data_IF_445890362161
#
_entry.id   IF_445890362161
#
_cell.length_a   1.000
_cell.length_b   1.000
_cell.length_c   1.000
_cell.angle_alpha   90.00
_cell.angle_beta   90.00
_cell.angle_gamma   90.00
#
_symmetry.space_group_name_H-M   'P 1'
#
loop_
_entity.id
_entity.type
_entity.pdbx_description
1 polymer ?
#
# COMPACT_ATOMS: atom_id res chain seq x y z
N UNK A 1 50.38 -3.86 16.20
CA UNK A 1 49.56 -3.53 16.84
C UNK A 1 48.17 -2.11 16.16
N UNK A 2 49.03 -1.64 15.02
CA UNK A 2 48.23 -0.51 14.40
C UNK A 2 47.47 -0.67 13.19
N UNK A 3 47.90 -1.59 12.55
CA UNK A 3 47.08 -2.34 11.36
C UNK A 3 45.47 -3.03 12.16
N UNK A 4 45.40 -3.47 12.97
CA UNK A 4 43.74 -4.03 13.40
C UNK A 4 43.19 -2.67 13.76
N UNK A 5 43.75 -1.67 14.36
CA UNK A 5 43.07 -0.50 15.21
C UNK A 5 42.18 0.24 13.80
N UNK A 6 42.90 0.41 12.49
CA UNK A 6 42.33 0.63 10.75
C UNK A 6 41.76 -0.64 10.12
N UNK A 7 41.41 -2.03 10.63
CA UNK A 7 40.66 -2.25 10.41
C UNK A 7 39.52 -2.52 11.40
N UNK A 8 39.84 -2.14 12.58
CA UNK A 8 38.34 -2.49 13.15
C UNK A 8 37.56 -1.37 12.90
N UNK A 9 38.33 0.04 13.08
CA UNK A 9 37.47 1.27 12.24
C UNK A 9 36.73 1.34 11.55
N UNK A 10 37.57 0.58 9.89
CA UNK A 10 36.93 0.18 8.97
C UNK A 10 35.32 -0.83 9.43
N UNK A 11 35.30 -1.53 10.23
CA UNK A 11 34.33 -2.33 10.29
C UNK A 11 33.16 -1.44 10.57
N UNK A 12 33.98 -0.94 11.74
CA UNK A 12 32.40 -0.04 12.68
C UNK A 12 31.79 0.75 11.36
N UNK A 13 32.74 1.66 10.83
CA UNK A 13 31.97 2.49 9.27
C UNK A 13 31.48 1.91 8.66
N UNK A 14 31.89 0.86 8.48
CA UNK A 14 30.82 -0.08 7.48
C UNK A 14 29.44 -0.75 7.98
N UNK A 15 29.46 -0.91 9.28
CA UNK A 15 28.52 -1.26 10.45
C UNK A 15 27.58 0.06 10.57
N UNK A 16 28.36 1.15 10.70
CA UNK A 16 27.17 2.39 10.79
C UNK A 16 26.85 3.08 9.51
N UNK A 17 27.14 2.71 8.49
CA UNK A 17 26.88 3.00 7.10
C UNK A 17 25.16 2.68 6.69
N UNK A 18 24.78 1.28 7.16
CA UNK A 18 23.15 1.29 6.81
C UNK A 18 22.50 1.76 8.02
N UNK A 19 23.15 1.48 9.14
CA UNK A 19 22.41 2.68 10.44
C UNK A 19 22.13 3.92 9.86
N UNK A 20 22.61 5.24 9.63
CA UNK A 20 22.72 6.16 8.81
C UNK A 20 22.25 6.25 7.96
N UNK A 21 21.35 4.97 6.57
CA UNK A 21 20.81 4.97 5.51
C UNK A 21 19.47 4.88 6.23
N UNK A 22 18.89 3.97 7.26
CA UNK A 22 17.84 4.07 8.04
C UNK A 22 17.32 5.38 9.12
N UNK A 23 18.32 6.10 8.80
CA UNK A 23 17.97 7.78 9.88
C UNK A 23 17.17 8.51 8.58
N UNK A 24 17.67 8.37 6.97
CA UNK A 24 16.90 8.92 6.45
C UNK A 24 15.77 8.68 5.79
N UNK A 25 15.08 8.00 7.59
CA UNK A 25 13.29 8.18 6.81
C UNK A 25 12.98 9.73 7.25
N UNK A 26 12.83 10.88 6.59
CA UNK A 26 12.68 12.26 7.16
C UNK A 26 12.28 12.48 5.35
N UNK A 27 11.21 12.03 4.94
CA UNK A 27 10.57 12.83 3.75
C UNK A 27 8.94 12.29 4.34
N UNK A 28 8.35 14.52 4.44
CA UNK A 28 7.60 13.64 5.24
C UNK A 28 5.93 13.49 4.49
N UNK A 29 5.92 12.10 5.03
CA UNK A 29 5.01 11.16 4.19
C UNK A 29 3.00 11.62 4.64
N UNK A 30 3.14 12.54 3.49
CA UNK A 30 2.10 13.02 3.31
C UNK A 30 0.86 11.80 3.25
N UNK A 31 -0.18 11.95 3.53
CA UNK A 31 -1.08 10.89 3.08
C UNK A 31 -1.39 9.88 1.75
N UNK A 32 -0.68 8.98 1.80
CA UNK A 32 -0.86 8.43 0.33
C UNK A 32 -2.17 7.62 0.26
N UNK A 33 -2.90 6.81 1.05
CA UNK A 33 -3.65 6.25 1.11
C UNK A 33 -4.82 6.67 1.63
N UNK A 34 -6.07 6.26 0.80
CA UNK A 34 -7.28 6.74 0.32
C UNK A 34 -8.12 6.11 2.02
N UNK A 35 -7.69 4.90 2.08
CA UNK A 35 -8.49 4.74 3.04
C UNK A 35 -7.77 5.14 4.74
N UNK A 36 -6.41 5.24 4.59
CA UNK A 36 -5.73 5.75 5.81
C UNK A 36 -6.60 6.96 5.98
N UNK A 37 -6.88 7.74 4.78
CA UNK A 37 -7.09 9.28 4.90
C UNK A 37 -8.77 9.26 5.88
N UNK A 38 -9.47 8.58 5.28
CA UNK A 38 -11.25 8.25 5.82
C UNK A 38 -10.71 7.81 7.14
N UNK A 39 -10.35 6.71 8.07
CA UNK A 39 -10.21 6.52 8.91
C UNK A 39 -9.33 7.56 9.96
N UNK A 40 -8.59 8.58 9.49
CA UNK A 40 -8.25 9.36 10.71
C UNK A 40 -9.39 10.58 10.31
N UNK A 41 -10.15 10.75 9.35
CA UNK A 41 -11.52 11.79 9.26
C UNK A 41 -12.78 11.33 10.15
N UNK A 42 -12.41 9.86 10.51
CA UNK A 42 -13.67 9.34 10.79
C UNK A 42 -12.99 9.69 12.71
N UNK A 43 -12.07 9.62 13.11
CA UNK A 43 -11.44 9.84 13.90
C UNK A 43 -11.66 11.25 14.62
N UNK A 44 -11.58 11.89 13.74
CA UNK A 44 -11.67 13.08 14.00
C UNK A 44 -12.56 13.96 14.15
N UNK A 45 -13.93 12.78 13.19
CA UNK A 45 -15.44 13.38 13.20
C UNK A 45 -15.72 13.17 14.92
N UNK A 46 -15.34 11.72 15.19
CA UNK A 46 -16.39 11.15 16.29
C UNK A 46 -15.63 11.55 17.46
N UNK A 47 -14.12 11.99 17.58
CA UNK A 47 -13.65 12.95 18.47
C UNK A 47 -14.63 14.57 18.81
N UNK A 48 -14.35 14.82 17.95
CA UNK A 48 -15.75 15.77 17.68
C UNK A 48 -16.31 15.98 18.27
N UNK A 49 -17.52 15.18 17.59
CA UNK A 49 -18.94 14.30 18.46
C UNK A 49 -18.82 13.99 19.58
N UNK A 50 -18.47 13.22 20.47
CA UNK A 50 -17.84 12.91 21.96
C UNK A 50 -17.55 14.10 22.67
N UNK A 51 -16.74 15.02 22.19
CA UNK A 51 -16.24 16.59 22.92
C UNK A 51 -17.25 16.82 23.37
N UNK A 52 -18.35 17.29 22.60
CA UNK A 52 -19.61 18.23 22.28
C UNK A 52 -20.51 17.35 22.73
N UNK A 53 -21.11 17.24 23.76
CA UNK A 53 -21.73 16.21 24.47
C UNK A 53 -23.24 16.26 23.31
N UNK A 54 -22.99 14.87 23.42
CA UNK A 54 -24.19 14.02 22.61
C UNK A 54 -25.68 14.39 22.56
N UNK A 55 -25.95 15.83 23.53
CA UNK A 55 -27.34 16.24 23.20
C UNK A 55 -27.31 17.49 22.63
N UNK A 56 -26.62 18.13 22.14
CA UNK A 56 -26.20 19.35 21.43
C UNK A 56 -26.35 18.51 19.62
N UNK A 57 -26.31 17.55 19.49
CA UNK A 57 -26.39 17.21 17.90
C UNK A 57 -27.34 16.76 17.62
N UNK A 58 -27.99 17.81 16.95
CA UNK A 58 -29.67 17.48 16.80
C UNK A 58 -29.51 16.87 15.58
N UNK A 59 -30.62 15.37 15.21
CA UNK A 59 -31.14 14.77 14.67
C UNK A 59 -31.20 15.70 13.25
N UNK A 60 -30.52 14.79 11.95
CA UNK A 60 -30.58 15.73 10.56
C UNK A 60 -30.05 17.15 10.22
N UNK A 61 -29.21 17.62 11.40
CA UNK A 61 -28.81 18.48 11.17
C UNK A 61 -27.43 18.81 10.85
N UNK A 62 -26.55 19.16 9.91
CA UNK A 62 -25.24 18.93 9.45
C UNK A 62 -24.23 20.36 10.13
N UNK A 63 -23.21 19.29 11.15
CA UNK A 63 -22.18 20.01 11.49
C UNK A 63 -20.81 20.03 11.10
N UNK A 64 -20.08 21.37 10.80
CA UNK A 64 -18.57 21.65 10.14
C UNK A 64 -17.71 20.90 11.30
N UNK A 65 -17.33 19.41 11.13
CA UNK A 65 -15.71 19.06 11.96
C UNK A 65 -14.26 19.91 11.66
N UNK A 66 -13.74 20.65 12.78
CA UNK A 66 -12.39 21.30 12.53
C UNK A 66 -11.48 19.97 12.34
N UNK A 67 -10.33 20.21 11.51
CA UNK A 67 -9.74 19.14 11.29
C UNK A 67 -8.04 19.74 11.62
N UNK A 68 -6.96 19.01 11.62
CA UNK A 68 -5.94 19.54 12.24
C UNK A 68 -5.44 20.36 10.94
N UNK A 69 -4.33 21.58 10.87
CA UNK A 69 -3.67 21.78 9.96
C UNK A 69 -3.09 20.82 9.07
N UNK A 70 -2.13 20.11 9.24
CA UNK A 70 -2.20 18.79 8.18
C UNK A 70 -2.81 18.51 7.45
N UNK A 71 -4.11 18.68 7.46
CA UNK A 71 -5.87 18.33 6.71
C UNK A 71 -6.53 19.34 6.20
N UNK A 72 -5.68 20.45 5.85
CA UNK A 72 -6.09 21.68 5.51
C UNK A 72 -6.79 22.08 3.71
N UNK A 73 -7.75 22.40 3.90
CA UNK A 73 -8.43 21.99 2.41
C UNK A 73 -9.05 20.81 2.10
N UNK A 74 -9.74 20.14 3.21
CA UNK A 74 -10.76 19.14 3.19
C UNK A 74 -11.67 19.79 4.05
N UNK A 75 -12.72 19.89 4.12
CA UNK A 75 -14.11 20.40 4.67
C UNK A 75 -15.12 18.92 4.88
N UNK A 76 -15.20 19.13 6.01
CA UNK A 76 -16.14 17.92 6.38
C UNK A 76 -17.28 18.00 6.93
N UNK A 77 -18.27 17.74 7.22
CA UNK A 77 -19.68 17.51 7.89
C UNK A 77 -20.30 16.40 7.86
N UNK A 78 -20.87 16.34 9.51
CA UNK A 78 -21.51 15.26 10.06
C UNK A 78 -22.94 15.51 10.19
N UNK A 79 -23.60 14.14 10.30
CA UNK A 79 -24.74 14.81 11.01
C UNK A 79 -25.62 13.65 11.32
N UNK A 80 -26.32 13.27 12.38
CA UNK A 80 -27.18 11.93 12.99
C UNK A 80 -28.31 11.59 12.43
N UNK A 81 -28.64 10.53 11.93
CA UNK A 81 -29.62 10.14 11.92
C UNK A 81 -30.37 9.00 12.16
N UNK A 82 -31.84 8.77 12.43
CA UNK A 82 -32.23 7.28 12.74
C UNK A 82 -32.28 6.37 11.32
N UNK A 83 -31.75 5.48 11.63
CA UNK A 83 -32.15 4.40 9.99
C UNK A 83 -33.44 4.52 9.33
N UNK A 84 -34.21 4.63 10.00
CA UNK A 84 -35.47 3.96 9.61
C UNK A 84 -36.37 5.70 9.20
N UNK A 85 -35.94 6.66 9.83
CA UNK A 85 -35.80 8.16 9.42
C UNK A 85 -35.37 8.30 8.29
N UNK A 86 -34.18 8.01 7.89
CA UNK A 86 -33.47 8.48 6.80
C UNK A 86 -34.01 7.81 5.24
N UNK A 87 -34.10 5.64 5.66
CA UNK A 87 -34.55 5.50 5.05
C UNK A 87 -36.21 5.78 4.28
N UNK A 88 -37.36 6.46 5.37
CA UNK A 88 -38.46 7.07 5.28
C UNK A 88 -38.09 8.40 4.69
N UNK A 89 -37.29 9.38 4.70
CA UNK A 89 -37.49 10.45 4.44
C UNK A 89 -36.80 10.95 3.66
N UNK A 90 -35.35 10.17 3.32
CA UNK A 90 -34.29 10.77 2.61
C UNK A 90 -33.75 11.58 3.67
N UNK A 91 -32.11 11.72 2.70
CA UNK A 91 -31.95 13.50 3.50
C UNK A 91 -30.99 14.08 2.41
N UNK A 92 -30.64 15.48 2.26
CA UNK A 92 -30.04 16.36 1.84
C UNK A 92 -28.64 16.98 2.66
N UNK A 93 -27.97 16.70 2.34
CA UNK A 93 -26.24 17.25 2.92
C UNK A 93 -25.47 17.46 2.42
N UNK A 94 -25.26 18.58 2.22
CA UNK A 94 -24.63 19.67 1.46
C UNK A 94 -24.26 19.29 -0.35
N UNK A 95 -23.91 18.59 -0.61
CA UNK A 95 -23.72 18.47 -2.63
C UNK A 95 -24.23 16.72 -2.68
N UNK A 96 -24.92 16.42 -1.57
CA UNK A 96 -25.20 14.68 -1.40
C UNK A 96 -27.09 15.20 -1.32
N UNK A 97 -27.74 14.37 -2.12
CA UNK A 97 -29.32 13.77 -2.25
C UNK A 97 -29.37 12.62 -2.52
N UNK A 98 -29.79 11.71 -0.80
CA UNK A 98 -30.42 11.00 -0.73
C UNK A 98 -31.81 10.93 -0.73
N UNK A 99 -32.13 10.08 -1.63
CA UNK A 99 -33.59 9.80 -1.87
C UNK A 99 -34.11 8.98 -0.92
N UNK A 100 -35.71 8.91 -0.76
CA UNK A 100 -36.24 7.98 -0.13
C UNK A 100 -36.34 6.84 -0.98
N UNK A 101 -36.42 5.66 0.71
CA UNK A 101 -36.11 4.38 0.36
C UNK A 101 -34.58 4.15 0.38
N UNK A 102 -33.62 4.57 0.93
CA UNK A 102 -32.32 4.40 0.83
C UNK A 102 -32.15 3.54 2.25
N UNK A 103 -31.57 2.30 1.79
CA UNK A 103 -31.35 1.68 3.11
C UNK A 103 -29.74 1.46 3.91
N UNK A 104 -29.87 0.99 4.89
CA UNK A 104 -28.38 1.34 5.74
C UNK A 104 -28.44 -0.54 6.34
N UNK A 105 -27.17 -0.65 6.02
CA UNK A 105 -27.08 -1.88 6.88
C UNK A 105 -25.45 -2.29 7.23
N UNK A 106 -25.16 -2.76 8.18
CA UNK A 106 -26.34 -3.35 9.47
C UNK A 106 -26.73 -1.81 10.06
N UNK A 107 -27.97 -2.01 10.07
CA UNK A 107 -28.65 -1.00 11.16
C UNK A 107 -28.95 -1.71 12.18
N UNK A 108 -28.41 -0.54 12.84
CA UNK A 108 -28.74 -1.01 14.53
C UNK A 108 -29.55 0.27 15.44
N UNK A 109 -29.26 1.42 15.29
CA UNK A 109 -30.40 2.33 16.15
C UNK A 109 -30.24 3.65 15.48
N UNK A 110 -29.43 4.68 15.68
CA UNK A 110 -28.62 5.83 14.63
C UNK A 110 -26.91 5.49 14.01
N UNK A 111 -26.99 6.61 13.06
CA UNK A 111 -25.84 6.82 12.40
C UNK A 111 -25.28 7.70 12.18
N UNK A 112 -23.99 8.30 11.38
CA UNK A 112 -23.61 8.76 11.50
C UNK A 112 -23.02 9.21 9.85
N UNK A 113 -23.46 10.04 9.45
CA UNK A 113 -23.49 10.32 8.06
C UNK A 113 -22.04 11.29 8.26
N UNK A 114 -21.00 11.07 7.52
CA UNK A 114 -19.81 11.95 6.55
C UNK A 114 -19.54 11.92 6.13
N UNK A 115 -19.94 13.50 5.56
CA UNK A 115 -19.42 14.30 4.37
C UNK A 115 -18.32 14.54 4.04
N UNK A 116 -17.68 14.38 3.22
CA UNK A 116 -16.39 14.52 2.65
C UNK A 116 -16.20 15.21 1.84
N UNK A 117 -15.77 16.95 1.60
CA UNK A 117 -14.88 17.76 -0.16
C UNK A 117 -13.53 17.51 0.19
N UNK A 118 -12.68 16.90 -0.53
CA UNK A 118 -11.07 16.82 -0.03
C UNK A 118 -10.68 17.91 -1.08
N UNK A 119 -11.55 18.77 -1.60
CA UNK A 119 -10.59 20.51 -2.61
C UNK A 119 -9.86 19.49 -3.28
N UNK A 120 -9.30 20.10 -4.38
CA UNK A 120 -8.52 20.07 -5.65
C UNK A 120 -7.22 19.01 -5.37
N UNK A 121 -6.38 20.11 -4.12
CA UNK A 121 -5.15 19.22 -3.73
C UNK A 121 -4.84 17.95 -3.37
N UNK A 122 -6.54 17.67 -2.59
CA UNK A 122 -5.96 16.12 -1.82
C UNK A 122 -6.83 14.94 -2.76
N UNK A 123 -7.25 15.88 -3.97
CA UNK A 123 -8.59 15.02 -4.74
C UNK A 123 -7.26 14.23 -6.16
N UNK A 124 -5.93 14.79 -5.78
CA UNK A 124 -4.87 13.97 -6.71
C UNK A 124 -4.72 12.41 -6.47
N UNK A 125 -4.93 12.45 -4.89
CA UNK A 125 -4.69 10.98 -4.28
C UNK A 125 -5.61 9.87 -4.91
N UNK A 126 -6.91 10.26 -5.37
CA UNK A 126 -7.87 9.67 -6.69
C UNK A 126 -7.66 9.14 -7.86
N UNK A 127 -7.14 10.77 -8.05
CA UNK A 127 -6.73 10.42 -9.68
C UNK A 127 -4.99 9.34 -10.06
N UNK A 128 -4.18 9.83 -9.33
CA UNK A 128 -3.21 9.09 -9.37
C UNK A 128 -3.04 7.64 -9.02
N UNK A 129 -4.07 7.13 -8.98
CA UNK A 129 -3.64 5.84 -8.19
C UNK A 129 -4.56 4.99 -9.10
N UNK A 130 -5.30 5.25 -10.11
CA UNK A 130 -6.27 4.34 -10.78
C UNK A 130 -5.77 4.33 -12.18
N UNK A 131 -5.93 3.23 -13.03
CA UNK A 131 -4.94 3.60 -14.05
C UNK A 131 -6.35 3.50 -15.18
N UNK A 132 -7.82 3.13 -14.44
CA UNK A 132 -9.36 3.86 -15.35
C UNK A 132 -9.31 4.98 -15.99
N UNK A 133 -8.44 6.12 -14.74
CA UNK A 133 -9.06 7.27 -15.89
C UNK A 133 -7.65 8.07 -16.51
N UNK A 134 -6.99 7.21 -16.91
CA UNK A 134 -6.14 7.19 -18.19
C UNK A 134 -6.98 7.91 -19.90
N UNK A 135 -6.80 8.80 -20.09
CA UNK A 135 -7.62 9.37 -21.25
C UNK A 135 -8.99 10.30 -20.44
N UNK A 136 -8.96 10.62 -19.09
CA UNK A 136 -9.84 11.18 -18.24
C UNK A 136 -8.99 12.27 -17.58
N UNK A 137 -9.65 13.88 -17.54
CA UNK A 137 -9.27 14.68 -16.20
C UNK A 137 -10.47 14.99 -15.69
N UNK A 138 -10.16 14.97 -13.95
CA UNK A 138 -10.81 15.70 -13.29
C UNK A 138 -11.04 16.75 -13.22
N UNK A 139 -12.62 17.25 -12.82
CA UNK A 139 -12.90 18.38 -13.14
C UNK A 139 -13.74 18.99 -11.61
N UNK A 140 -13.66 18.38 -11.07
CA UNK A 140 -14.24 18.22 -9.51
C UNK A 140 -13.23 18.13 -8.66
N UNK A 141 -13.46 18.77 -7.12
CA UNK A 141 -13.04 17.63 -5.59
C UNK A 141 -13.88 16.79 -5.63
N UNK A 142 -13.01 15.76 -5.01
CA UNK A 142 -13.78 14.34 -4.76
C UNK A 142 -14.42 14.32 -3.80
N UNK A 143 -16.07 13.93 -4.00
CA UNK A 143 -16.33 14.12 -2.66
C UNK A 143 -16.73 12.35 -2.08
N UNK A 144 -16.74 12.42 -0.54
CA UNK A 144 -17.01 11.41 -0.08
C UNK A 144 -18.22 11.94 0.35
N UNK A 145 -19.19 10.37 0.38
CA UNK A 145 -20.39 9.96 1.42
C UNK A 145 -19.76 8.52 2.54
N UNK A 146 -19.77 9.05 3.54
CA UNK A 146 -19.14 7.43 4.46
C UNK A 146 -20.61 7.54 5.64
N UNK A 147 -20.98 5.84 6.50
CA UNK A 147 -21.49 6.24 7.22
C UNK A 147 -21.17 5.16 8.34
N UNK A 148 -21.39 5.55 9.69
CA UNK A 148 -20.48 4.52 10.46
C UNK A 148 -21.78 4.95 11.84
N UNK A 149 -22.06 3.21 12.44
CA UNK A 149 -22.87 3.86 13.67
C UNK A 149 -22.49 4.80 14.61
N UNK A 150 -23.16 4.85 15.31
CA UNK A 150 -23.86 6.08 16.30
C UNK A 150 -24.60 5.79 17.49
N UNK A 151 -24.99 4.07 17.60
CA UNK A 151 -25.69 3.64 18.67
C UNK A 151 -25.14 4.58 20.20
N UNK A 152 -25.81 4.57 21.58
CA UNK A 152 -25.87 4.94 22.23
C UNK A 152 -25.09 4.03 23.51
N UNK A 153 -25.42 2.79 22.99
CA UNK A 153 -24.80 1.88 23.65
C UNK A 153 -23.08 1.48 23.88
N UNK A 154 -22.66 2.46 25.25
CA UNK A 154 -21.22 2.26 25.77
C UNK A 154 -20.69 1.23 25.73
N UNK A 155 -21.54 -0.18 25.34
CA UNK A 155 -20.42 -1.83 25.37
C UNK A 155 -20.05 -1.60 23.81
N UNK A 156 -20.63 -0.97 23.02
CA UNK A 156 -20.09 -1.20 21.58
C UNK A 156 -18.55 -0.22 21.62
N UNK A 157 -17.56 -0.45 21.71
CA UNK A 157 -16.81 0.56 21.50
C UNK A 157 -15.81 0.20 20.33
N UNK A 158 -16.57 -0.22 18.93
CA UNK A 158 -16.46 0.14 17.87
C UNK A 158 -16.79 0.39 16.97
N UNK A 159 -16.55 1.84 16.64
CA UNK A 159 -17.16 2.85 15.45
C UNK A 159 -16.41 2.22 14.46
N UNK A 160 -17.93 1.24 13.58
CA UNK A 160 -17.41 0.60 12.15
C UNK A 160 -18.51 1.25 10.96
N UNK A 161 -17.30 0.94 10.18
CA UNK A 161 -18.56 1.36 8.94
C UNK A 161 -19.88 0.90 8.36
N UNK A 162 -20.85 1.27 8.24
CA UNK A 162 -22.59 0.89 7.71
C UNK A 162 -22.60 1.25 6.64
N UNK A 163 -22.87 0.69 5.29
CA UNK A 163 -22.88 1.02 3.89
C UNK A 163 -24.55 1.53 4.21
N UNK A 164 -24.37 2.72 3.14
CA UNK A 164 -26.07 2.78 2.44
C UNK A 164 -25.91 2.73 1.29
N UNK A 165 -27.30 2.20 0.90
CA UNK A 165 -27.40 1.59 -0.52
C UNK A 165 -28.93 2.03 -1.30
N UNK A 166 -28.64 1.88 -2.39
CA UNK A 166 -30.05 2.08 -2.76
C UNK A 166 -30.89 0.93 -3.60
N UNK A 167 -31.61 0.52 -4.03
CA UNK A 167 -32.09 -0.65 -5.12
C UNK A 167 -31.67 0.42 -6.27
N UNK A 168 -32.44 1.82 -6.38
CA UNK A 168 -32.68 2.57 -7.36
C UNK A 168 -30.98 3.01 -8.03
N UNK A 169 -30.81 3.53 -9.21
CA UNK A 169 -29.40 3.43 -9.72
C UNK A 169 -28.79 5.11 -9.04
N UNK A 170 -29.99 6.00 -9.07
CA UNK A 170 -30.17 7.57 -8.78
C UNK A 170 -30.55 7.84 -7.55
N UNK A 171 -30.27 6.43 -6.74
CA UNK A 171 -30.89 7.39 -5.17
C UNK A 171 -30.35 7.88 -4.28
N UNK A 172 -28.51 8.06 -5.00
CA UNK A 172 -28.05 8.98 -4.37
C UNK A 172 -27.63 9.67 -5.43
N UNK A 173 -27.97 11.18 -5.68
CA UNK A 173 -27.33 12.25 -6.15
C UNK A 173 -26.10 12.58 -5.91
N UNK A 174 -25.58 13.24 -6.78
CA UNK A 174 -24.34 14.21 -6.09
C UNK A 174 -24.30 15.36 -7.17
N UNK A 175 -24.37 16.78 -6.38
CA UNK A 175 -24.60 17.50 -7.58
C UNK A 175 -23.17 18.59 -7.72
N UNK A 176 -22.13 18.59 -8.55
CA UNK A 176 -20.99 18.75 -8.43
C UNK A 176 -21.04 20.26 -9.58
N UNK A 177 -22.40 21.43 -9.19
CA UNK A 177 -22.76 22.12 -10.25
C UNK A 177 -21.47 23.57 -9.51
N UNK A 178 -21.80 23.34 -8.71
CA UNK A 178 -20.75 24.49 -7.58
C UNK A 178 -19.03 24.16 -7.70
N UNK A 179 -18.86 23.52 -8.68
CA UNK A 179 -17.69 23.51 -8.98
C UNK A 179 -16.98 23.54 -10.32
N UNK A 180 -17.80 23.38 -11.68
CA UNK A 180 -17.97 23.39 -12.23
C UNK A 180 -18.66 24.89 -13.30
N UNK A 181 -18.99 25.41 -12.37
CA UNK A 181 -19.36 26.91 -12.93
C UNK A 181 -18.23 27.73 -12.49
N UNK A 182 -17.05 27.67 -11.96
CA UNK A 182 -15.89 28.31 -11.65
C UNK A 182 -15.06 28.51 -12.81
N UNK A 183 -15.52 27.45 -13.94
CA UNK A 183 -14.39 27.40 -15.01
C UNK A 183 -14.73 28.45 -16.09
N UNK A 184 -15.34 29.57 -15.72
CA UNK A 184 -15.61 30.25 -16.84
C UNK A 184 -15.01 31.15 -17.88
N UNK A 185 -13.78 31.12 -16.90
CA UNK A 185 -12.48 31.98 -17.35
C UNK A 185 -12.00 31.34 -18.68
N UNK A 186 -12.17 29.70 -19.00
CA UNK A 186 -11.97 28.77 -20.11
C UNK A 186 -13.28 28.27 -20.87
N UNK A 187 -14.22 29.37 -20.76
CA UNK A 187 -15.22 28.58 -21.20
C UNK A 187 -16.04 28.31 -22.68
N UNK A 188 -14.65 27.80 -23.72
CA UNK A 188 -14.90 27.21 -25.16
C UNK A 188 -14.32 26.14 -25.20
N UNK A 189 -13.93 25.34 -24.14
CA UNK A 189 -13.31 24.19 -24.42
C UNK A 189 -13.71 22.82 -23.89
N UNK A 190 -14.51 22.92 -22.61
CA UNK A 190 -15.06 22.10 -21.67
C UNK A 190 -16.94 21.57 -22.51
N UNK A 191 -17.49 22.64 -22.79
CA UNK A 191 -18.85 22.62 -22.94
C UNK A 191 -19.64 21.71 -23.79
N UNK A 192 -18.24 21.05 -24.68
CA UNK A 192 -18.47 20.18 -25.48
C UNK A 192 -18.30 18.37 -25.00
N UNK A 193 -17.67 18.55 -23.97
CA UNK A 193 -16.96 17.02 -23.58
C UNK A 193 -17.89 16.57 -23.09
N UNK A 194 -17.57 14.97 -23.24
CA UNK A 194 -18.59 13.88 -22.59
C UNK A 194 -18.51 13.84 -20.73
N UNK A 195 -18.38 14.76 -20.18
CA UNK A 195 -18.69 14.61 -18.50
C UNK A 195 -19.49 12.83 -18.10
N UNK A 196 -18.80 12.15 -17.56
CA UNK A 196 -18.48 11.20 -16.36
C UNK A 196 -18.16 10.78 -15.07
N UNK A 197 -19.26 10.34 -14.20
CA UNK A 197 -19.08 10.25 -13.00
C UNK A 197 -18.33 9.43 -12.88
N UNK A 198 -16.96 9.00 -12.28
CA UNK A 198 -16.19 8.24 -11.41
C UNK A 198 -16.53 8.20 -10.24
N UNK A 199 -17.20 7.21 -9.61
CA UNK A 199 -17.00 5.80 -8.08
C UNK A 199 -15.81 5.74 -8.08
N UNK A 200 -15.41 5.89 -6.81
CA UNK A 200 -14.02 5.47 -6.32
C UNK A 200 -14.27 4.36 -5.40
N UNK A 201 -13.87 2.84 -6.25
CA UNK A 201 -13.77 1.93 -5.43
C UNK A 201 -13.26 1.33 -4.24
N UNK A 202 -13.41 0.59 -2.96
CA UNK A 202 -12.29 0.11 -2.03
C UNK A 202 -11.45 -0.83 -2.79
N UNK A 203 -11.63 -1.46 -3.95
CA UNK A 203 -10.72 -2.63 -4.89
C UNK A 203 -9.92 -1.60 -5.22
N UNK A 204 -9.36 -0.49 -5.86
CA UNK A 204 -8.47 -0.03 -6.14
C UNK A 204 -8.84 0.13 -7.89
N UNK A 205 -10.67 -0.19 -7.76
CA UNK A 205 -11.47 0.42 -9.21
C UNK A 205 -11.69 1.63 -9.40
N UNK A 206 -12.27 2.05 -10.22
CA UNK A 206 -12.91 3.02 -10.74
C UNK A 206 -14.04 2.53 -11.64
N UNK A 207 -14.57 2.81 -11.15
CA UNK A 207 -16.53 2.73 -12.35
C UNK A 207 -16.47 4.10 -12.91
N UNK A 208 -17.20 4.57 -14.06
CA UNK A 208 -17.39 5.57 -15.11
C UNK A 208 -18.78 5.36 -15.28
N UNK A 209 -19.39 6.13 -15.26
CA UNK A 209 -20.88 6.10 -15.64
C UNK A 209 -21.41 7.80 -16.38
N UNK A 210 -22.34 7.47 -16.71
CA UNK A 210 -23.42 9.16 -17.54
C UNK A 210 -23.46 10.05 -16.54
N UNK A 211 -23.87 11.16 -16.30
CA UNK A 211 -24.07 12.13 -15.40
C UNK A 211 -26.21 11.44 -15.81
N UNK A 212 -26.65 11.55 -14.74
CA UNK A 212 -28.37 11.73 -14.78
C UNK A 212 -28.94 13.01 -15.26
N UNK A 213 -27.74 14.07 -14.41
CA UNK A 213 -28.20 15.13 -15.46
C UNK A 213 -27.22 16.09 -15.16
N UNK A 214 -27.12 17.18 -15.64
CA UNK A 214 -25.74 18.00 -16.45
C UNK A 214 -25.39 18.50 -14.66
N UNK A 215 -23.70 17.93 -14.68
CA UNK A 215 -22.76 17.56 -13.58
C UNK A 215 -23.70 17.37 -12.38
N UNK A 216 -24.30 16.44 -12.07
CA UNK A 216 -25.14 15.48 -11.16
C UNK A 216 -25.30 14.21 -11.40
N UNK A 217 -24.06 13.49 -10.37
CA UNK A 217 -24.11 11.77 -10.22
C UNK A 217 -24.84 11.55 -9.76
N UNK A 218 -25.42 10.41 -10.55
CA UNK A 218 -26.44 8.95 -9.65
C UNK A 218 -25.65 7.86 -9.32
N UNK A 219 -25.94 7.75 -8.16
CA UNK A 219 -25.10 6.34 -7.49
C UNK A 219 -26.19 5.17 -6.79
N UNK A 220 -25.53 4.09 -6.57
CA UNK A 220 -26.47 2.89 -5.65
C UNK A 220 -25.80 3.11 -4.56
N UNK A 221 -24.44 3.17 -4.35
CA UNK A 221 -24.36 3.19 -2.82
C UNK A 221 -23.46 4.42 -2.29
N UNK A 222 -23.14 4.33 -0.90
CA UNK A 222 -22.26 5.13 -0.20
C UNK A 222 -20.36 5.09 -0.82
N UNK A 223 -19.67 6.02 -0.50
CA UNK A 223 -17.97 6.18 -1.30
C UNK A 223 -17.80 7.19 -1.35
N UNK A 224 -16.61 7.31 -1.99
CA UNK A 224 -15.82 8.67 -2.82
C UNK A 224 -16.35 8.88 -4.52
N UNK A 225 -16.82 10.24 -4.82
CA UNK A 225 -17.00 10.19 -6.17
C UNK A 225 -16.22 11.61 -6.88
N UNK A 226 -16.56 11.73 -8.23
CA UNK A 226 -15.62 12.55 -9.13
C UNK A 226 -15.97 12.78 -10.05
N UNK A 227 -16.25 13.93 -10.57
CA UNK A 227 -16.76 14.38 -12.03
C UNK A 227 -15.69 14.29 -12.79
N UNK A 228 -15.72 13.49 -14.30
CA UNK A 228 -14.18 13.43 -15.09
C UNK A 228 -14.97 14.34 -16.46
N UNK A 229 -14.05 14.46 -17.09
CA UNK A 229 -14.22 14.87 -18.59
C UNK A 229 -13.28 14.00 -19.66
N UNK A 230 -13.57 13.36 -20.21
CA UNK A 230 -12.67 12.59 -21.76
C UNK A 230 -11.83 13.89 -22.17
N UNK A 231 -10.29 13.33 -21.96
CA UNK A 231 -9.15 14.32 -22.56
C UNK A 231 -9.25 13.54 -24.03
N UNK A 232 -9.24 14.97 -24.32
CA UNK A 232 -8.46 14.95 -26.21
C UNK A 232 -7.74 14.25 -26.64
N UNK A 233 -6.00 14.88 -25.50
CA UNK A 233 -4.97 13.64 -25.30
C UNK A 233 -4.83 12.77 -24.86
N UNK A 234 -4.31 11.81 -25.11
CA UNK A 234 -4.32 10.36 -24.56
C UNK A 234 -2.91 11.00 -24.38
N UNK A 235 -3.10 11.28 -22.52
CA UNK A 235 -1.53 11.65 -21.91
C UNK A 235 -1.02 10.36 -21.88
N UNK A 236 0.58 10.51 -22.50
CA UNK A 236 1.56 9.64 -22.64
C UNK A 236 1.94 9.76 -21.36
N UNK A 237 1.39 9.46 -20.19
CA UNK A 237 1.86 9.07 -18.92
C UNK A 237 2.93 8.29 -18.77
N UNK A 238 4.16 8.34 -18.98
CA UNK A 238 5.20 7.59 -18.54
C UNK A 238 4.63 6.91 -17.74
N UNK A 239 4.46 5.60 -17.37
CA UNK A 239 4.70 4.76 -16.33
C UNK A 239 5.83 5.32 -15.34
N UNK A 240 5.47 6.31 -14.58
CA UNK A 240 6.11 6.49 -13.13
C UNK A 240 5.91 5.19 -12.47
N UNK A 241 6.11 4.14 -13.18
CA UNK A 241 6.36 2.47 -11.66
C UNK A 241 6.65 3.26 -10.84
N UNK A 242 6.23 3.50 -9.79
CA UNK A 242 6.47 3.53 -8.46
C UNK A 242 7.87 3.46 -8.22
N UNK A 243 8.58 4.32 -8.31
CA UNK A 243 10.47 3.96 -8.11
C UNK A 243 10.61 3.63 -7.11
N UNK A 244 10.19 3.84 -5.85
CA UNK A 244 9.97 3.21 -4.59
C UNK A 244 9.93 1.70 -4.64
N UNK A 245 9.02 0.85 -5.09
CA UNK A 245 8.71 -0.46 -5.64
C UNK A 245 9.65 -0.99 -6.51
N UNK A 246 10.11 -0.44 -6.76
CA UNK A 246 11.91 -0.90 -7.79
C UNK A 246 12.67 -0.61 -6.90
N UNK A 247 13.28 0.78 -5.82
CA UNK A 247 14.34 1.19 -4.93
C UNK A 247 14.32 0.14 -3.77
N UNK A 248 12.96 -0.77 -3.37
CA UNK A 248 12.82 -1.49 -2.45
C UNK A 248 12.91 -2.80 -2.75
N UNK A 249 12.71 -3.24 -3.78
CA UNK A 249 13.26 -4.39 -4.76
C UNK A 249 14.82 -5.03 -4.64
N UNK A 250 14.80 -3.33 -5.62
CA UNK A 250 16.44 -4.00 -5.61
C UNK A 250 17.40 -3.43 -4.30
N UNK A 251 17.00 -2.67 -3.38
CA UNK A 251 17.68 -2.91 -2.28
C UNK A 251 17.63 -4.31 -1.51
N UNK A 252 16.71 -5.16 -1.08
CA UNK A 252 16.21 -6.16 -0.64
C UNK A 252 17.35 -7.18 -1.44
N UNK A 253 17.24 -6.86 -2.93
CA UNK A 253 17.85 -7.87 -3.42
C UNK A 253 19.54 -7.61 -3.34
N UNK A 254 19.81 -6.65 -3.69
CA UNK A 254 21.30 -5.77 -3.22
C UNK A 254 21.87 -6.57 -2.34
N UNK A 255 20.84 -6.58 -0.91
CA UNK A 255 21.73 -7.17 0.36
C UNK A 255 22.16 -8.48 0.70
N UNK A 256 21.06 -9.00 -0.28
CA UNK A 256 20.99 -10.49 -0.12
C UNK A 256 22.37 -10.94 -0.98
N UNK A 257 22.28 -10.64 -1.92
CA UNK A 257 23.69 -10.56 -3.09
C UNK A 257 25.35 -10.51 -2.10
N UNK A 258 25.18 -8.94 -1.51
CA UNK A 258 26.04 -9.01 -0.42
C UNK A 258 26.46 -10.12 0.04
N UNK A 259 25.61 -9.92 0.90
CA UNK A 259 25.68 -11.07 1.98
C UNK A 259 26.16 -12.27 1.35
N UNK A 260 25.21 -13.21 0.24
CA UNK A 260 26.21 -14.42 -0.01
C UNK A 260 27.57 -13.98 -0.58
N UNK A 261 27.93 -13.24 -1.28
CA UNK A 261 29.27 -13.22 -1.88
C UNK A 261 29.92 -12.93 -0.53
N UNK A 262 29.76 -12.41 0.13
CA UNK A 262 30.45 -12.57 1.91
C UNK A 262 30.70 -13.59 2.38
N UNK A 263 29.90 -14.45 2.55
CA UNK A 263 30.02 -16.05 3.03
C UNK A 263 30.91 -16.71 2.28
N UNK A 264 30.51 -16.41 0.80
CA UNK A 264 31.95 -17.16 -0.16
C UNK A 264 32.91 -17.19 0.30
N UNK A 265 33.48 -15.56 0.17
CA UNK A 265 34.77 -14.95 0.43
C UNK A 265 35.19 -15.93 2.32
N UNK A 266 34.36 -15.94 3.20
CA UNK A 266 34.67 -16.58 4.09
C UNK A 266 35.47 -17.90 4.13
N UNK A 267 34.11 -18.26 3.45
CA UNK A 267 34.39 -20.09 3.12
C UNK A 267 35.87 -20.27 2.30
N UNK A 268 35.69 -19.26 1.25
CA UNK A 268 37.60 -19.54 0.67
C UNK A 268 38.74 -19.81 1.60
N UNK A 269 38.49 -18.35 2.16
CA UNK A 269 39.60 -18.02 3.03
C UNK A 269 40.11 -19.28 4.43
N UNK A 270 38.89 -20.02 5.06
CA UNK A 270 38.37 -20.60 5.88
C UNK A 270 39.71 -22.02 5.27
N UNK A 271 38.86 -22.41 3.71
CA UNK A 271 39.57 -23.45 3.08
C UNK A 271 40.81 -22.79 2.79
N UNK A 272 41.06 -21.77 2.01
CA UNK A 272 42.81 -21.94 1.98
C UNK A 272 43.52 -21.93 3.38
N UNK A 273 43.17 -21.28 4.49
CA UNK A 273 44.01 -21.50 5.49
C UNK A 273 43.85 -23.14 5.93
N UNK A 274 42.78 -23.78 6.31
CA UNK A 274 42.68 -25.31 6.26
C UNK A 274 43.73 -25.87 5.69
N UNK A 275 43.96 -25.51 4.04
CA UNK A 275 44.70 -26.10 3.11
C UNK A 275 46.53 -26.05 3.85
N UNK A 276 46.84 -24.84 3.57
CA UNK A 276 48.01 -24.51 4.50
C UNK A 276 48.36 -25.16 5.81
N UNK A 277 47.34 -25.49 6.42
CA UNK A 277 47.41 -26.34 7.68
C UNK A 277 47.52 -28.04 7.68
N UNK A 278 47.15 -27.90 6.35
CA UNK A 278 47.48 -29.31 5.76
C UNK A 278 48.76 -29.85 5.31
N UNK A 279 48.98 -28.75 4.43
CA UNK A 279 50.01 -28.81 4.00
C UNK A 279 51.29 -28.73 4.94
N UNK A 280 51.39 -27.94 6.21
CA UNK A 280 52.36 -28.09 7.19
C UNK A 280 51.88 -29.19 7.93
N UNK A 281 51.11 -29.73 8.24
CA UNK A 281 51.22 -31.12 8.80
C UNK A 281 51.43 -32.68 8.07
N UNK A 282 51.90 -32.26 6.54
CA UNK A 282 52.14 -33.37 6.27
C UNK A 282 53.89 -32.93 5.60
N UNK A 283 54.15 -32.29 5.78
CA UNK A 283 55.64 -31.14 5.78
C UNK A 283 56.25 -32.48 7.20
N UNK A 284 55.71 -32.07 8.16
CA UNK A 284 56.42 -32.75 9.65
C UNK A 284 56.21 -34.06 9.59
N UNK A 285 55.18 -34.69 9.10
CA UNK A 285 55.04 -36.08 8.92
C UNK A 285 56.09 -36.74 7.78
N UNK A 286 56.86 -36.25 6.85
CA UNK A 286 57.70 -36.26 6.06
C UNK A 286 59.14 -36.56 6.50
N UNK A 287 59.30 -35.35 7.72
CA UNK A 287 60.67 -35.06 8.34
C UNK A 287 60.87 -36.40 8.77
N UNK A 288 59.85 -37.11 9.71
CA UNK A 288 59.44 -37.81 10.52
C UNK A 288 59.69 -39.38 10.26
N UNK A 289 59.60 -39.55 8.84
CA UNK A 289 59.44 -40.91 8.06
C UNK A 289 60.59 -41.09 7.34
N UNK A 290 61.96 -40.13 7.03
CA UNK A 290 63.29 -40.33 6.18
C UNK A 290 64.42 -41.24 6.85
N UNK A 291 63.86 -42.23 7.60
CA UNK A 291 64.67 -43.05 7.69
C UNK A 291 65.25 -43.73 6.71
N UNK A 292 66.60 -43.50 6.43
CA UNK A 292 67.69 -44.45 5.50
C UNK A 292 67.48 -45.79 5.06
N UNK A 293 66.77 -45.63 3.85
CA UNK A 293 66.76 -46.66 2.84
C UNK A 293 67.79 -47.32 1.95
N UNK A 294 68.82 -47.99 2.55
CA UNK A 294 69.64 -47.83 1.80
C UNK A 294 69.71 -48.76 0.12
N UNK A 295 70.04 -48.17 -0.85
CA UNK A 295 69.69 -48.89 -2.43
C UNK A 295 70.90 -50.18 -2.39
N UNK A 296 70.47 -51.36 -2.10
CA UNK A 296 71.24 -52.33 -2.60
C UNK A 296 70.39 -53.01 -3.78
N UNK A 297 71.24 -52.79 -5.03
CA UNK A 297 69.57 -53.36 -5.98
C UNK A 297 69.73 -55.10 -6.16
N UNK A 298 69.10 -55.44 -7.18
CA UNK A 298 69.23 -56.78 -7.43
C UNK A 298 67.46 -57.44 -6.96
N UNK A 299 66.59 -57.51 -7.85
CA UNK A 299 65.65 -58.39 -7.86
C UNK A 299 64.47 -59.12 -7.22
N UNK A 300 63.64 -58.29 -6.81
CA UNK A 300 62.63 -59.29 -6.75
C UNK A 300 60.88 -58.14 -6.90
N UNK A 301 60.29 -58.71 -7.60
CA UNK A 301 58.93 -58.06 -8.55
C UNK A 301 57.64 -57.32 -7.41
N UNK A 302 57.46 -56.17 -7.44
CA UNK A 302 56.08 -55.98 -7.03
C UNK A 302 55.34 -55.46 -8.05
N UNK A 303 54.16 -56.43 -8.44
CA UNK A 303 53.03 -56.20 -9.61
C UNK A 303 52.15 -54.97 -9.35
N UNK A 304 51.99 -53.85 -10.86
CA UNK A 304 50.83 -53.27 -10.76
C UNK A 304 49.32 -53.88 -11.05
N UNK A 305 48.57 -53.76 -10.20
CA UNK A 305 47.14 -54.26 -10.14
C UNK A 305 46.44 -52.63 -11.11
N UNK A 306 45.36 -52.89 -11.88
CA UNK A 306 44.72 -52.79 -13.22
C UNK A 306 43.41 -52.06 -12.37
N UNK A 307 42.86 -50.92 -12.91
CA UNK A 307 41.88 -50.37 -11.65
C UNK A 307 40.66 -50.59 -12.95
N UNK A 308 39.51 -51.67 -12.24
CA UNK A 308 38.30 -51.50 -13.09
C UNK A 308 37.12 -51.30 -12.89
N UNK A 309 36.47 -50.62 -14.01
CA UNK A 309 35.44 -49.67 -13.86
C UNK A 309 34.34 -50.42 -13.51
N UNK A 310 33.42 -50.05 -12.89
CA UNK A 310 31.80 -50.30 -12.75
C UNK A 310 30.57 -49.51 -12.61
N UNK A 311 30.18 -49.45 -13.53
CA UNK A 311 28.98 -48.44 -13.33
C UNK A 311 27.91 -48.81 -12.37
N UNK A 312 27.50 -47.55 -12.24
CA UNK A 312 26.21 -48.52 -10.89
C UNK A 312 24.74 -48.18 -11.36
N UNK A 313 24.04 -49.30 -11.03
CA UNK A 313 22.24 -49.70 -11.64
C UNK A 313 21.46 -49.38 -10.46
N UNK A 314 20.68 -48.84 -11.22
CA UNK A 314 19.38 -47.90 -9.98
C UNK A 314 18.80 -49.19 -9.55
N UNK A 315 18.39 -49.45 -8.01
CA UNK A 315 17.59 -49.94 -7.21
C UNK A 315 16.23 -49.35 -6.94
N UNK A 316 15.22 -49.39 -7.66
CA UNK A 316 13.56 -48.37 -7.42
C UNK A 316 13.16 -49.88 -5.78
N UNK A 317 12.84 -49.46 -4.72
CA UNK A 317 12.40 -49.92 -3.77
C UNK A 317 10.67 -48.86 -3.73
N UNK A 318 9.70 -49.83 -3.52
CA UNK A 318 8.33 -49.56 -3.92
C UNK A 318 7.58 -49.81 -2.20
N UNK A 319 6.86 -48.83 -2.01
CA UNK A 319 6.51 -48.57 -0.66
C UNK A 319 5.35 -50.34 -0.37
N UNK A 320 5.39 -50.11 1.14
CA UNK A 320 4.80 -51.52 1.60
C UNK A 320 3.22 -51.09 1.96
N UNK A 321 2.53 -52.25 1.41
CA UNK A 321 1.35 -52.20 1.94
C UNK A 321 0.65 -53.17 3.28
N UNK A 322 -0.06 -52.33 4.48
CA UNK A 322 -0.79 -52.11 4.76
C UNK A 322 -0.62 -51.97 6.79
#
# INVERSE_FOLDING_TARGET
MRSYHLSLIGMILFLLLPLLSMLELSDGQGIKSTRLLDLVIRDYTFKSFNNKKQHYFKTGTPYNINLPANLTGITVYTSRYRCGSLKRYGATINDFHLKVGVDVHPCIERILIVTQNLGNNWSNIYYDNYDALLGYQLVSPVLGLLAYNSGDDKNFNTQFEVKIRSADKAGIEIDFSNYTRRTNGSSSTLDGRLKMCATFEGDGKVKLEKEVAPNVCGVMSHGHFGLVVQSPLLPVRKKVMRRWRVAFGCSVGAAIAVFLVGLLLIAMFVKVKKKARLEEMERRAYEEEALQVSMVGHVTRVHTASATRTAPRIEQNLRPPR
#
